data_IF_444879216207
#
_entry.id   IF_444879216207
#
_cell.length_a   1.000
_cell.length_b   1.000
_cell.length_c   1.000
_cell.angle_alpha   90.00
_cell.angle_beta   90.00
_cell.angle_gamma   90.00
#
_symmetry.space_group_name_H-M   'P 1'
#
loop_
_entity.id
_entity.type
_entity.pdbx_description
1 polymer ?
#
# COMPACT_ATOMS: atom_id res chain seq x y z
N UNK A 1 58.28 37.20 -13.21
CA UNK A 1 58.62 35.61 -13.40
C UNK A 1 57.14 35.30 -13.53
N UNK A 2 57.21 34.93 -14.44
CA UNK A 2 55.96 34.08 -14.89
C UNK A 2 56.18 32.43 -14.92
N UNK A 3 54.54 32.09 -14.93
CA UNK A 3 54.20 30.33 -15.37
C UNK A 3 52.99 30.07 -14.42
N UNK A 4 52.02 29.92 -15.13
CA UNK A 4 51.25 29.17 -16.00
C UNK A 4 51.02 27.57 -14.88
N UNK A 5 50.34 27.39 -14.63
CA UNK A 5 48.82 26.60 -15.45
C UNK A 5 47.29 26.21 -14.96
N UNK A 6 46.23 26.57 -15.02
CA UNK A 6 45.23 26.09 -16.68
C UNK A 6 44.49 24.85 -15.78
N UNK A 7 43.35 25.29 -15.79
CA UNK A 7 42.54 24.36 -15.42
C UNK A 7 41.67 23.35 -16.50
N UNK A 8 42.09 22.01 -16.41
CA UNK A 8 42.19 20.94 -17.29
C UNK A 8 40.64 20.63 -17.34
N UNK A 9 39.92 20.98 -18.50
CA UNK A 9 38.70 20.41 -18.95
C UNK A 9 38.42 18.99 -19.24
N UNK A 10 38.12 17.93 -18.19
CA UNK A 10 38.08 16.71 -18.49
C UNK A 10 37.22 16.34 -19.39
N UNK A 11 37.55 15.87 -20.36
CA UNK A 11 36.98 15.61 -22.03
C UNK A 11 36.56 14.13 -21.95
N UNK A 12 34.86 13.75 -21.85
CA UNK A 12 34.00 12.47 -21.92
C UNK A 12 34.77 11.48 -22.60
N UNK A 13 35.51 10.97 -22.71
CA UNK A 13 36.33 10.13 -23.68
C UNK A 13 37.46 9.30 -22.67
N UNK A 14 37.90 9.41 -21.64
CA UNK A 14 38.61 8.39 -20.87
C UNK A 14 37.76 7.50 -19.53
N UNK A 15 36.50 7.10 -20.42
CA UNK A 15 35.75 5.99 -19.50
C UNK A 15 35.28 4.54 -20.61
N UNK A 16 36.54 3.87 -20.36
CA UNK A 16 36.34 2.72 -20.82
C UNK A 16 37.74 1.55 -21.18
N UNK A 17 38.36 1.84 -19.79
CA UNK A 17 39.40 0.19 -19.67
C UNK A 17 39.30 0.23 -18.27
N UNK A 18 39.06 -1.07 -18.24
CA UNK A 18 39.69 -2.11 -16.67
C UNK A 18 37.52 -2.20 -16.30
N UNK A 19 37.25 -3.56 -15.99
CA UNK A 19 38.09 -4.37 -15.17
C UNK A 19 37.31 -5.84 -16.43
N UNK A 20 38.30 -7.05 -16.76
CA UNK A 20 38.10 -8.24 -17.29
C UNK A 20 38.47 -9.19 -16.14
N UNK A 21 37.28 -9.13 -15.39
CA UNK A 21 37.27 -10.36 -14.19
C UNK A 21 36.62 -11.76 -14.74
N UNK A 22 37.41 -12.65 -15.80
CA UNK A 22 36.70 -13.75 -15.93
C UNK A 22 37.06 -14.81 -14.33
N UNK A 23 35.73 -14.96 -14.00
CA UNK A 23 35.13 -16.41 -12.93
C UNK A 23 35.44 -17.40 -13.65
N UNK A 24 36.19 -18.24 -13.89
CA UNK A 24 36.09 -19.43 -13.98
C UNK A 24 35.45 -20.60 -13.44
N UNK A 25 33.68 -20.62 -13.60
CA UNK A 25 33.43 -21.75 -12.94
C UNK A 25 33.35 -22.96 -14.12
N UNK A 26 33.80 -24.02 -13.16
CA UNK A 26 33.91 -25.74 -13.89
C UNK A 26 32.95 -26.54 -13.70
N UNK A 27 31.93 -26.16 -14.54
CA UNK A 27 30.94 -26.96 -15.09
C UNK A 27 30.95 -27.73 -16.18
N UNK A 28 31.17 -29.25 -16.14
CA UNK A 28 31.11 -29.97 -17.57
C UNK A 28 29.59 -30.35 -17.76
N UNK A 29 28.94 -29.66 -18.32
CA UNK A 29 27.71 -29.51 -19.16
C UNK A 29 27.69 -29.13 -20.41
N UNK A 30 27.80 -30.23 -22.04
CA UNK A 30 27.67 -29.62 -22.85
C UNK A 30 26.12 -29.32 -23.33
N UNK A 31 26.10 -27.76 -23.52
CA UNK A 31 25.32 -27.50 -23.96
C UNK A 31 24.80 -26.12 -24.52
N UNK A 32 24.96 -25.52 -25.65
CA UNK A 32 24.92 -24.54 -26.39
C UNK A 32 24.48 -22.77 -25.46
N UNK A 33 26.07 -21.87 -25.88
CA UNK A 33 25.83 -20.72 -25.46
C UNK A 33 24.42 -20.01 -26.57
N UNK A 34 24.04 -19.08 -26.07
CA UNK A 34 23.13 -18.08 -26.61
C UNK A 34 23.12 -16.54 -25.88
N UNK A 35 23.28 -15.91 -26.26
CA UNK A 35 24.03 -14.17 -25.53
C UNK A 35 22.76 -14.01 -25.13
N UNK A 36 23.42 -14.28 -23.92
CA UNK A 36 22.69 -13.59 -22.22
C UNK A 36 23.02 -11.90 -22.20
N UNK A 37 22.93 -11.09 -23.22
CA UNK A 37 22.98 -9.40 -22.50
C UNK A 37 21.53 -9.22 -23.26
N UNK A 38 20.55 -9.43 -23.64
CA UNK A 38 19.05 -9.08 -24.23
C UNK A 38 18.01 -10.02 -23.35
N UNK A 39 18.67 -10.73 -22.58
CA UNK A 39 17.67 -11.49 -21.50
C UNK A 39 17.19 -11.03 -20.50
N UNK A 40 17.83 -9.89 -19.77
CA UNK A 40 17.63 -9.16 -18.68
C UNK A 40 16.89 -8.12 -19.41
N UNK A 41 16.83 -7.15 -20.23
CA UNK A 41 16.21 -5.85 -20.87
C UNK A 41 15.01 -6.24 -21.33
N UNK A 42 14.82 -7.66 -21.75
CA UNK A 42 13.49 -8.22 -22.34
C UNK A 42 12.38 -8.84 -20.92
N UNK A 43 13.38 -9.44 -19.68
CA UNK A 43 12.79 -9.81 -18.61
C UNK A 43 12.22 -8.68 -17.79
N UNK A 44 12.98 -7.53 -17.71
CA UNK A 44 12.14 -6.48 -17.38
C UNK A 44 10.94 -6.11 -17.96
N UNK A 45 11.24 -5.62 -19.27
CA UNK A 45 10.00 -4.99 -20.22
C UNK A 45 9.01 -6.37 -19.93
N UNK A 46 8.82 -8.00 -20.10
CA UNK A 46 7.84 -8.57 -19.98
C UNK A 46 6.83 -8.57 -18.42
N UNK A 47 8.18 -7.94 -17.28
CA UNK A 47 7.32 -7.88 -16.03
C UNK A 47 6.59 -6.89 -15.89
N UNK A 48 7.07 -5.83 -16.27
CA UNK A 48 6.01 -4.66 -16.71
C UNK A 48 5.19 -4.42 -17.45
N UNK A 49 4.73 -5.42 -18.79
CA UNK A 49 3.37 -5.89 -19.59
C UNK A 49 3.11 -6.47 -18.93
N UNK A 50 3.18 -6.91 -17.66
CA UNK A 50 1.78 -7.90 -17.23
C UNK A 50 1.15 -7.01 -16.06
N UNK A 51 2.10 -6.11 -15.59
CA UNK A 51 1.76 -4.54 -14.26
C UNK A 51 1.59 -3.38 -15.24
N UNK A 52 -0.04 -2.99 -15.94
CA UNK A 52 -0.05 -1.51 -16.45
C UNK A 52 0.34 -0.46 -15.80
N UNK A 53 -0.20 -0.67 -14.15
CA UNK A 53 -0.10 0.43 -13.58
C UNK A 53 1.14 0.59 -12.65
N UNK A 54 1.98 -0.37 -12.43
CA UNK A 54 3.51 -0.85 -12.26
C UNK A 54 4.66 0.35 -12.52
N UNK A 55 4.73 1.23 -11.58
CA UNK A 55 5.66 1.79 -11.93
C UNK A 55 7.11 2.23 -10.94
N UNK A 56 8.80 2.50 -11.47
CA UNK A 56 9.64 3.10 -10.86
C UNK A 56 9.51 3.75 -9.76
N UNK A 57 9.12 4.64 -9.78
CA UNK A 57 9.15 5.94 -9.06
C UNK A 57 7.72 5.30 -7.98
N UNK A 58 8.01 6.62 -6.92
CA UNK A 58 6.53 6.51 -6.12
C UNK A 58 5.62 7.14 -7.21
N UNK A 59 4.16 5.77 -7.03
CA UNK A 59 2.88 6.24 -7.90
C UNK A 59 1.95 5.58 -7.00
N UNK A 60 0.52 6.37 -6.92
CA UNK A 60 -0.47 5.80 -6.37
C UNK A 60 -1.82 5.35 -6.98
N UNK A 61 -3.04 4.81 -7.20
CA UNK A 61 -3.90 4.93 -7.63
C UNK A 61 -5.13 4.97 -6.47
N UNK A 62 -6.28 4.75 -7.30
CA UNK A 62 -7.60 4.49 -6.02
C UNK A 62 -8.19 3.74 -6.23
N UNK A 63 -8.47 3.12 -5.41
CA UNK A 63 -9.16 1.62 -5.39
C UNK A 63 -10.56 1.43 -5.75
N UNK A 64 -11.00 0.43 -6.35
CA UNK A 64 -12.41 0.77 -7.21
C UNK A 64 -13.60 1.01 -6.28
N UNK A 65 -14.17 2.14 -6.91
CA UNK A 65 -15.42 2.95 -6.17
C UNK A 65 -14.81 3.60 -4.84
N UNK A 66 -13.46 3.97 -4.99
CA UNK A 66 -13.11 5.08 -4.19
C UNK A 66 -13.16 6.45 -4.75
N UNK A 67 -13.50 7.22 -3.53
CA UNK A 67 -13.36 8.98 -4.17
C UNK A 67 -13.02 9.64 -3.37
N UNK A 68 -12.18 10.63 -2.83
CA UNK A 68 -11.59 11.62 -1.97
C UNK A 68 -12.61 12.64 -2.05
N UNK A 69 -14.02 13.11 -2.87
CA UNK A 69 -14.31 14.10 -3.10
C UNK A 69 -15.51 14.17 -2.56
N UNK A 70 -16.22 13.67 -1.97
CA UNK A 70 -17.28 13.55 -0.36
C UNK A 70 -16.28 13.56 0.91
N UNK A 71 -14.99 13.30 0.62
CA UNK A 71 -14.20 13.54 1.75
C UNK A 71 -14.07 14.69 3.27
N UNK A 72 -15.02 14.96 3.55
CA UNK A 72 -14.60 16.03 4.33
C UNK A 72 -13.99 15.75 6.19
N UNK A 73 -13.33 16.91 6.60
CA UNK A 73 -12.12 16.78 7.71
C UNK A 73 -13.59 17.26 9.24
N UNK A 74 -14.60 17.94 8.52
CA UNK A 74 -15.43 18.14 9.20
C UNK A 74 -16.87 17.26 9.52
N UNK A 75 -16.43 16.25 8.67
CA UNK A 75 -17.91 15.62 8.61
C UNK A 75 -17.72 14.78 9.92
N UNK A 76 -19.48 14.42 10.61
CA UNK A 76 -19.21 13.64 11.74
C UNK A 76 -18.73 12.43 11.83
N UNK A 77 -19.01 11.87 10.60
CA UNK A 77 -18.44 10.11 11.00
C UNK A 77 -16.82 10.03 10.74
N UNK A 78 -16.13 11.10 10.08
CA UNK A 78 -14.66 11.60 9.77
C UNK A 78 -14.38 12.07 11.13
N UNK A 79 -14.95 12.93 12.17
CA UNK A 79 -14.75 13.14 13.73
C UNK A 79 -14.51 11.81 14.20
N UNK A 80 -15.72 11.10 14.39
CA UNK A 80 -15.81 10.19 14.90
C UNK A 80 -14.74 9.14 15.19
N UNK A 81 -14.09 8.03 13.59
CA UNK A 81 -13.71 7.38 13.13
C UNK A 81 -11.90 7.92 13.67
N UNK A 82 -11.50 9.80 13.94
CA UNK A 82 -10.55 10.13 13.91
C UNK A 82 -10.31 9.99 15.67
N UNK A 83 -10.87 9.96 15.95
CA UNK A 83 -11.77 10.13 17.76
C UNK A 83 -11.27 8.89 18.55
N UNK A 84 -11.70 7.47 17.66
CA UNK A 84 -11.91 6.48 17.92
C UNK A 84 -10.30 5.84 17.66
N UNK A 85 -9.58 6.53 16.65
CA UNK A 85 -8.37 6.05 16.88
C UNK A 85 -7.63 6.82 17.42
N UNK A 86 -7.94 7.67 17.76
CA UNK A 86 -6.51 8.91 18.90
C UNK A 86 -6.94 8.25 19.88
N UNK A 87 -8.08 7.67 20.67
CA UNK A 87 -8.38 6.97 21.50
C UNK A 87 -7.86 5.48 21.67
N UNK A 88 -7.55 4.84 20.56
CA UNK A 88 -7.13 3.61 20.37
C UNK A 88 -5.82 3.65 20.73
N UNK A 89 -4.73 5.02 20.04
CA UNK A 89 -3.31 5.10 19.90
C UNK A 89 -3.10 5.46 21.45
N UNK A 90 -4.47 6.34 22.08
CA UNK A 90 -3.80 6.87 23.97
C UNK A 90 -3.72 5.56 24.59
N UNK A 91 -4.68 5.14 24.47
CA UNK A 91 -4.50 4.19 25.37
C UNK A 91 -4.16 2.81 25.18
N UNK A 92 -3.47 2.52 23.62
CA UNK A 92 -3.63 0.98 23.67
C UNK A 92 -1.94 0.80 22.79
N UNK A 93 -1.50 2.08 21.86
CA UNK A 93 -0.41 1.96 20.99
C UNK A 93 -0.12 3.27 21.31
N UNK A 94 0.60 3.49 22.64
CA UNK A 94 0.92 5.35 22.39
C UNK A 94 2.26 5.60 21.59
N UNK A 95 3.34 4.44 22.05
CA UNK A 95 4.52 4.51 21.48
C UNK A 95 5.08 3.13 21.46
N UNK A 96 6.14 3.11 20.47
CA UNK A 96 6.60 1.96 19.74
C UNK A 96 6.96 0.68 20.93
N UNK A 97 7.16 0.66 22.51
CA UNK A 97 7.07 -0.54 23.19
C UNK A 97 5.47 -1.12 23.20
N UNK A 98 4.53 -0.48 23.15
CA UNK A 98 3.25 -0.96 23.29
C UNK A 98 3.00 -1.17 21.88
N UNK A 99 3.33 -0.61 20.66
CA UNK A 99 3.55 -1.72 19.61
C UNK A 99 3.89 -3.26 19.35
N UNK A 100 5.40 -3.44 20.35
CA UNK A 100 6.02 -4.37 19.97
C UNK A 100 5.20 -5.19 21.06
N UNK A 101 5.07 -4.77 22.58
CA UNK A 101 3.85 -5.75 23.11
C UNK A 101 2.87 -6.18 22.56
N UNK A 102 2.08 -5.51 21.81
CA UNK A 102 0.97 -5.79 20.80
C UNK A 102 1.50 -6.97 19.69
N UNK A 103 2.42 -6.76 19.22
CA UNK A 103 2.90 -7.93 18.16
C UNK A 103 3.03 -6.98 16.91
N UNK A 104 3.24 -5.38 16.78
CA UNK A 104 3.19 -5.01 15.66
C UNK A 104 4.56 -5.08 15.00
N UNK A 105 4.93 -5.38 13.96
CA UNK A 105 6.39 -5.50 13.18
C UNK A 105 6.68 -4.10 12.67
N UNK A 106 8.08 -3.68 12.56
CA UNK A 106 8.37 -2.69 12.07
C UNK A 106 8.40 -2.39 10.41
N UNK A 107 8.04 -1.72 9.71
CA UNK A 107 7.70 -1.73 8.42
C UNK A 107 8.71 -0.05 7.89
N UNK A 108 9.75 -0.27 8.19
CA UNK A 108 10.10 1.04 7.52
C UNK A 108 10.72 1.33 6.32
N UNK A 109 10.03 1.97 5.42
CA UNK A 109 10.48 1.80 4.11
C UNK A 109 11.65 2.29 3.20
N UNK A 110 11.54 0.66 2.96
CA UNK A 110 12.50 -0.03 2.73
C UNK A 110 13.42 0.51 1.45
N UNK A 111 13.01 1.54 0.53
CA UNK A 111 13.64 2.45 -0.86
C UNK A 111 14.22 3.63 -0.45
N UNK A 112 13.96 3.87 0.36
CA UNK A 112 15.06 5.51 0.83
C UNK A 112 14.42 6.77 -0.25
N UNK A 113 12.70 6.38 -0.09
CA UNK A 113 12.43 7.39 -0.96
C UNK A 113 12.28 8.70 -0.25
N UNK A 114 13.53 9.75 -0.77
CA UNK A 114 14.23 10.71 -0.11
C UNK A 114 12.99 11.69 0.50
N UNK A 115 11.86 11.51 0.57
CA UNK A 115 11.13 12.24 0.74
C UNK A 115 9.82 11.87 2.27
N UNK A 116 10.23 10.21 3.09
CA UNK A 116 9.27 10.17 3.88
C UNK A 116 9.80 10.02 5.50
N UNK A 117 10.20 11.77 5.32
CA UNK A 117 11.32 11.91 6.39
C UNK A 117 10.82 12.17 8.03
N UNK A 118 11.18 10.35 8.64
CA UNK A 118 10.58 10.89 10.18
C UNK A 118 9.61 10.03 10.98
N UNK A 119 9.28 9.32 9.63
CA UNK A 119 8.11 8.31 9.92
C UNK A 119 7.94 7.09 10.06
N UNK A 120 7.50 5.92 10.30
CA UNK A 120 7.69 4.88 10.15
C UNK A 120 6.19 4.33 10.00
N UNK A 121 6.05 3.03 9.43
CA UNK A 121 4.88 2.06 9.26
C UNK A 121 5.28 1.40 10.60
N UNK A 122 3.65 0.47 10.91
CA UNK A 122 4.31 -0.61 12.08
C UNK A 122 3.29 -1.48 11.69
N UNK A 123 3.12 -2.80 11.24
CA UNK A 123 2.27 -3.68 10.76
C UNK A 123 1.91 -4.93 11.56
N UNK A 124 0.53 -4.75 11.68
CA UNK A 124 0.30 -5.98 12.86
C UNK A 124 0.09 -7.56 12.00
N UNK A 125 0.55 -8.95 11.92
CA UNK A 125 -0.12 -9.63 10.91
C UNK A 125 -1.18 -10.25 11.64
N UNK A 126 -1.75 -10.07 12.51
CA UNK A 126 -2.80 -10.90 13.14
C UNK A 126 -3.84 -9.93 13.13
N UNK A 127 -3.90 -8.75 12.69
CA UNK A 127 -4.92 -8.09 12.43
C UNK A 127 -5.31 -7.99 9.99
N UNK A 128 -3.92 -8.05 9.80
CA UNK A 128 -4.01 -7.87 8.22
C UNK A 128 -5.03 -9.18 8.19
N UNK A 129 -4.32 -10.47 8.67
CA UNK A 129 -5.14 -11.81 8.31
C UNK A 129 -6.57 -11.93 8.84
N UNK A 130 -6.84 -11.28 9.86
CA UNK A 130 -8.39 -11.50 10.15
C UNK A 130 -9.28 -10.69 8.99
N UNK A 131 -10.67 -11.06 9.66
CA UNK A 131 -11.74 -10.61 8.73
C UNK A 131 -12.55 -9.11 8.84
N UNK A 132 -11.86 -8.72 9.70
CA UNK A 132 -12.17 -7.02 10.07
C UNK A 132 -11.70 -6.26 9.05
N UNK A 133 -11.68 -4.82 8.58
CA UNK A 133 -11.48 -3.91 7.95
C UNK A 133 -12.18 -2.55 8.40
N UNK A 134 -11.49 -1.41 8.58
CA UNK A 134 -11.88 -0.15 9.50
C UNK A 134 -11.92 -0.63 10.66
N UNK A 135 -11.75 -1.05 11.07
CA UNK A 135 -11.57 -1.35 13.00
C UNK A 135 -10.44 -0.30 13.48
N UNK A 136 -10.87 0.97 14.16
CA UNK A 136 -10.41 1.44 14.86
C UNK A 136 -9.42 0.97 16.23
N UNK A 137 -10.06 -0.17 16.81
CA UNK A 137 -9.44 -0.94 17.67
C UNK A 137 -8.57 -1.92 17.47
N UNK A 138 -8.67 -2.18 16.47
CA UNK A 138 -7.68 -3.22 15.76
C UNK A 138 -7.13 -2.66 14.41
N UNK A 139 -5.95 -2.15 14.14
CA UNK A 139 -5.87 -1.13 13.22
C UNK A 139 -4.35 -2.24 12.63
N UNK A 140 -4.65 -2.48 11.32
CA UNK A 140 -3.90 -3.11 10.51
C UNK A 140 -2.10 -2.90 10.30
N UNK A 141 -2.34 -1.30 10.49
CA UNK A 141 -0.82 -0.64 10.75
C UNK A 141 -1.19 0.77 11.94
N UNK A 142 0.02 1.24 12.26
CA UNK A 142 0.45 2.08 12.92
C UNK A 142 1.21 2.86 12.76
N UNK A 143 1.03 4.29 12.64
CA UNK A 143 2.07 5.16 12.42
C UNK A 143 2.64 5.79 13.02
N UNK A 144 4.04 5.97 13.10
CA UNK A 144 5.00 6.33 14.21
C UNK A 144 5.80 7.29 13.32
N UNK A 145 5.97 8.52 14.87
CA UNK A 145 7.18 9.49 14.55
C UNK A 145 8.49 9.04 14.75
N UNK A 146 9.44 9.00 13.76
CA UNK A 146 10.65 8.27 14.33
C UNK A 146 11.56 8.93 15.35
N UNK A 147 11.30 10.06 15.49
CA UNK A 147 11.81 11.17 16.45
C UNK A 147 11.67 10.92 18.05
N UNK A 148 10.14 11.61 17.92
CA UNK A 148 9.36 11.27 19.40
C UNK A 148 9.38 9.90 20.04
N UNK A 149 9.61 8.59 18.97
CA UNK A 149 8.59 7.44 19.20
C UNK A 149 7.37 7.27 19.38
N UNK A 150 6.30 8.17 18.94
CA UNK A 150 5.10 8.26 19.72
C UNK A 150 3.83 7.80 18.28
N UNK A 151 3.19 7.16 18.34
CA UNK A 151 2.39 6.91 17.63
C UNK A 151 1.37 7.96 16.42
N UNK A 152 1.02 8.75 15.96
CA UNK A 152 0.72 9.84 14.94
C UNK A 152 -0.72 9.73 14.47
N UNK A 153 -0.58 8.18 14.28
CA UNK A 153 -2.17 7.65 13.31
C UNK A 153 -1.80 6.18 12.84
N UNK A 154 -2.68 5.92 11.71
CA UNK A 154 -3.15 4.77 11.33
C UNK A 154 -3.10 4.31 10.34
N UNK A 155 -2.82 3.45 9.33
CA UNK A 155 -3.16 2.76 8.02
C UNK A 155 -4.40 1.65 8.08
N UNK A 156 -5.14 1.84 7.53
CA UNK A 156 -6.27 0.90 7.35
C UNK A 156 -5.63 -0.04 6.61
N UNK A 157 -5.78 -1.70 5.86
CA UNK A 157 -5.44 -2.54 4.56
C UNK A 157 -6.46 -3.09 4.57
N UNK A 158 -6.92 -3.02 3.52
CA UNK A 158 -8.52 -4.04 3.03
C UNK A 158 -8.01 -4.86 2.84
N UNK A 159 -7.89 -6.09 3.65
CA UNK A 159 -7.35 -7.27 3.84
C UNK A 159 -8.59 -8.34 4.32
N UNK A 160 -8.39 -9.45 3.82
CA UNK A 160 -9.44 -10.07 4.61
C UNK A 160 -8.61 -11.75 4.16
N UNK A 161 -8.56 -12.39 5.48
CA UNK A 161 -7.70 -13.48 5.81
C UNK A 161 -6.26 -13.94 4.60
N UNK A 162 -6.20 -12.69 4.91
CA UNK A 162 -4.47 -12.36 4.26
C UNK A 162 -4.95 -12.04 2.61
N UNK A 163 -5.94 -11.55 2.01
CA UNK A 163 -6.06 -11.62 0.67
C UNK A 163 -6.50 -10.04 0.46
N UNK A 164 -6.44 -9.51 -0.25
CA UNK A 164 -6.98 -8.31 -0.61
C UNK A 164 -8.68 -8.06 -1.10
N UNK A 165 -8.88 -7.07 -0.66
CA UNK A 165 -10.63 -7.09 -0.54
C UNK A 165 -11.15 -5.86 -0.86
N UNK A 166 -12.40 -5.36 -1.89
CA UNK A 166 -13.08 -4.30 -1.91
C UNK A 166 -12.93 -3.69 -0.67
N UNK A 167 -12.76 -2.20 -0.28
CA UNK A 167 -12.94 -1.60 0.89
C UNK A 167 -14.19 -0.90 1.22
N UNK A 168 -14.63 -0.81 2.26
CA UNK A 168 -15.47 -0.16 2.53
C UNK A 168 -15.17 1.50 2.69
N UNK A 169 -16.28 2.07 2.41
CA UNK A 169 -16.44 3.75 2.41
C UNK A 169 -16.44 3.98 3.62
N UNK A 170 -15.83 5.07 4.23
CA UNK A 170 -15.61 5.62 5.22
C UNK A 170 -17.45 6.02 5.53
N UNK A 171 -18.03 6.82 4.73
CA UNK A 171 -19.99 7.20 4.85
C UNK A 171 -20.35 6.96 3.36
N UNK A 172 -21.52 6.68 3.00
CA UNK A 172 -22.25 7.12 1.94
C UNK A 172 -23.28 7.54 2.35
N UNK A 173 -24.07 8.92 1.77
CA UNK A 173 -25.15 9.66 2.53
C UNK A 173 -25.29 9.82 4.05
N UNK A 174 -23.83 10.11 4.46
CA UNK A 174 -23.55 10.56 5.65
C UNK A 174 -23.53 9.41 6.83
N UNK A 175 -23.96 8.36 6.50
CA UNK A 175 -24.19 7.04 6.77
C UNK A 175 -22.79 6.06 7.09
N UNK A 176 -22.57 5.98 8.24
CA UNK A 176 -21.41 5.49 9.03
C UNK A 176 -21.28 3.91 8.35
N UNK A 177 -20.44 3.91 6.97
CA UNK A 177 -20.43 2.38 6.50
C UNK A 177 -19.74 1.45 7.51
N UNK A 178 -18.79 1.53 8.08
CA UNK A 178 -18.27 0.67 9.47
C UNK A 178 -18.57 0.53 10.30
N UNK A 179 -19.45 0.98 11.32
CA UNK A 179 -20.07 0.99 12.02
C UNK A 179 -21.34 -0.39 11.98
N UNK A 180 -21.86 -0.47 11.47
CA UNK A 180 -23.04 -1.66 11.08
C UNK A 180 -22.23 -2.39 10.90
N UNK A 181 -21.27 -2.88 10.41
CA UNK A 181 -20.95 -4.05 10.21
C UNK A 181 -20.06 -4.89 11.23
N UNK A 182 -19.58 -3.96 12.56
CA UNK A 182 -18.88 -4.64 13.45
C UNK A 182 -20.08 -4.43 14.36
N UNK A 183 -21.16 -3.59 14.79
CA UNK A 183 -22.41 -4.43 15.33
C UNK A 183 -23.55 -5.71 15.25
N UNK A 184 -23.29 -5.86 13.44
CA UNK A 184 -24.15 -6.61 13.01
C UNK A 184 -23.03 -8.23 13.30
N UNK A 185 -22.23 -7.82 13.30
CA UNK A 185 -21.15 -9.22 13.98
C UNK A 185 -21.43 -9.59 14.88
N UNK A 186 -21.48 -8.72 15.91
CA UNK A 186 -21.92 -8.97 17.47
C UNK A 186 -23.13 -9.99 18.05
N UNK A 187 -23.93 -9.40 17.10
CA UNK A 187 -25.03 -10.48 17.20
C UNK A 187 -25.15 -11.38 16.23
N UNK A 188 -23.97 -11.65 15.26
CA UNK A 188 -24.56 -12.85 14.78
C UNK A 188 -23.74 -14.28 14.91
N UNK A 189 -22.66 -14.03 15.71
CA UNK A 189 -21.92 -15.54 15.95
C UNK A 189 -22.83 -16.11 17.11
N UNK A 190 -24.11 -15.88 17.39
CA UNK A 190 -25.36 -17.34 17.41
C UNK A 190 -26.16 -17.77 17.36
N UNK A 191 -25.94 -17.40 15.59
CA UNK A 191 -26.87 -18.35 14.32
C UNK A 191 -26.35 -18.88 13.89
N UNK A 192 -26.41 -20.15 14.14
CA UNK A 192 -25.81 -21.43 13.61
C UNK A 192 -27.20 -21.53 12.41
N UNK A 193 -26.09 -21.24 10.77
CA UNK A 193 -26.52 -21.58 10.04
C UNK A 193 -27.41 -22.87 9.97
N UNK A 194 -28.36 -22.93 10.58
CA UNK A 194 -28.87 -24.69 9.69
C UNK A 194 -29.63 -24.65 8.30
N UNK A 195 -28.83 -25.00 7.75
CA UNK A 195 -28.86 -25.05 6.27
C UNK A 195 -30.26 -25.83 6.06
N UNK A 196 -31.59 -25.26 5.94
CA UNK A 196 -33.03 -26.22 5.36
C UNK A 196 -32.85 -25.91 4.06
N UNK A 197 -32.75 -27.43 3.81
CA UNK A 197 -32.65 -27.87 2.19
C UNK A 197 -34.49 -27.17 1.91
N UNK A 198 -35.34 -27.10 1.58
CA UNK A 198 -36.30 -26.14 1.46
C UNK A 198 -36.63 -27.32 -0.34
N UNK A 199 -36.93 -28.41 -0.41
CA UNK A 199 -37.34 -28.78 -1.73
C UNK A 199 -38.99 -28.45 -1.87
N UNK A 200 -39.10 -26.96 -2.35
CA UNK A 200 -39.76 -26.72 -3.23
C UNK A 200 -40.08 -27.15 -5.01
N UNK A 201 -40.77 -27.89 -4.91
CA UNK A 201 -41.15 -28.89 -6.11
C UNK A 201 -42.49 -27.29 -6.91
N UNK A 202 -41.98 -26.93 -8.19
CA UNK A 202 -43.34 -26.09 -8.41
C UNK A 202 -43.21 -26.70 -9.75
N UNK A 203 -44.00 -27.76 -11.02
CA UNK A 203 -43.97 -27.45 -12.14
C UNK A 203 -44.92 -26.25 -12.27
N UNK A 204 -44.84 -25.91 -13.96
CA UNK A 204 -45.20 -25.03 -14.41
C UNK A 204 -44.85 -24.42 -15.73
N UNK A 205 -44.46 -24.99 -16.88
CA UNK A 205 -45.54 -25.06 -18.05
C UNK A 205 -45.64 -24.47 -18.93
N UNK A 206 -44.99 -24.11 -20.22
CA UNK A 206 -45.23 -24.07 -21.51
C UNK A 206 -45.86 -22.72 -22.04
N UNK A 207 -44.89 -22.72 -23.36
CA UNK A 207 -45.21 -22.14 -24.48
C UNK A 207 -45.23 -20.41 -24.79
N UNK A 208 -45.02 -19.91 -25.85
CA UNK A 208 -45.37 -19.25 -26.81
C UNK A 208 -43.83 -18.18 -27.45
N UNK A 209 -43.41 -18.93 -28.30
CA UNK A 209 -42.98 -18.27 -30.09
C UNK A 209 -43.88 -17.42 -30.60
N UNK A 210 -43.02 -16.02 -31.00
CA UNK A 210 -44.03 -15.40 -31.76
C UNK A 210 -42.33 -14.30 -32.10
N UNK A 211 -41.67 -14.28 -33.21
CA UNK A 211 -42.28 -15.16 -34.93
C UNK A 211 -42.01 -13.19 -35.34
N UNK A 212 -41.06 -12.89 -36.22
CA UNK A 212 -40.57 -11.86 -37.20
C UNK A 212 -40.99 -9.77 -37.31
N UNK A 213 -40.09 -9.71 -37.55
CA UNK A 213 -40.45 -8.18 -37.64
C UNK A 213 -39.51 -7.45 -39.03
N UNK A 214 -39.12 -8.02 -40.59
CA UNK A 214 -37.82 -6.56 -40.69
C UNK A 214 -38.35 -5.30 -40.93
N UNK A 215 -37.53 -4.45 -40.90
CA UNK A 215 -37.68 -3.14 -41.27
C UNK A 215 -36.51 -1.89 -41.35
N UNK A 216 -36.13 -2.00 -43.01
CA UNK A 216 -34.90 -0.91 -43.11
C UNK A 216 -34.82 0.50 -42.01
N UNK A 217 -34.18 1.07 -42.69
CA UNK A 217 -33.67 2.70 -42.54
C UNK A 217 -32.07 2.49 -42.35
N UNK A 218 -32.03 2.59 -43.91
CA UNK A 218 -30.26 3.62 -44.57
C UNK A 218 -30.62 5.09 -44.53
N UNK A 219 -29.97 5.48 -43.61
CA UNK A 219 -30.22 7.20 -43.47
C UNK A 219 -28.11 7.74 -43.64
N UNK A 220 -28.04 7.26 -44.84
CA UNK A 220 -26.83 8.86 -45.22
C UNK A 220 -27.22 10.14 -44.99
N UNK A 221 -26.61 10.46 -43.71
CA UNK A 221 -25.98 11.78 -43.39
C UNK A 221 -24.49 12.18 -43.23
N UNK A 222 -23.75 12.52 -44.79
CA UNK A 222 -22.89 13.16 -44.72
C UNK A 222 -23.04 14.85 -44.13
N UNK A 223 -22.65 15.04 -42.80
CA UNK A 223 -22.03 16.31 -42.34
C UNK A 223 -21.01 16.61 -42.09
N UNK A 224 -19.81 17.56 -42.31
CA UNK A 224 -18.98 17.40 -41.76
C UNK A 224 -18.84 18.91 -40.35
N UNK A 225 -17.99 18.36 -39.65
CA UNK A 225 -17.78 19.40 -38.14
C UNK A 225 -18.49 18.69 -37.09
N UNK A 226 -18.15 16.99 -36.64
CA UNK A 226 -18.10 16.99 -35.48
C UNK A 226 -16.72 17.41 -34.98
N UNK A 227 -16.58 18.74 -34.13
CA UNK A 227 -15.98 19.06 -32.87
C UNK A 227 -15.62 18.06 -32.12
N UNK A 228 -14.08 18.14 -31.79
CA UNK A 228 -13.54 16.74 -30.73
C UNK A 228 -14.01 17.23 -29.61
N UNK A 229 -15.37 16.77 -28.87
CA UNK A 229 -15.66 16.59 -27.95
C UNK A 229 -14.98 15.75 -27.42
N UNK A 230 -13.88 16.16 -26.56
CA UNK A 230 -13.21 15.60 -25.20
C UNK A 230 -13.65 14.37 -25.42
N UNK A 231 -13.64 13.32 -25.13
CA UNK A 231 -13.71 11.64 -24.46
C UNK A 231 -13.10 11.87 -23.16
N UNK A 232 -13.29 13.30 -22.20
CA UNK A 232 -12.82 12.80 -20.58
C UNK A 232 -14.08 11.44 -20.31
N UNK A 233 -12.91 10.57 -20.01
CA UNK A 233 -12.89 9.58 -19.50
C UNK A 233 -13.59 10.37 -17.83
N UNK A 234 -14.87 10.26 -17.64
CA UNK A 234 -15.55 11.25 -16.42
C UNK A 234 -15.06 9.69 -15.52
N UNK A 235 -14.26 9.74 -14.66
CA UNK A 235 -13.78 8.57 -13.61
C UNK A 235 -15.52 8.40 -12.90
N UNK A 236 -15.25 7.12 -12.36
CA UNK A 236 -17.03 6.25 -12.14
C UNK A 236 -17.47 8.03 -11.28
N UNK A 237 -18.76 8.17 -11.31
CA UNK A 237 -20.15 9.36 -11.12
C UNK A 237 -19.73 8.81 -9.53
N UNK A 238 -18.74 9.86 -8.64
CA UNK A 238 -18.72 9.63 -7.78
C UNK A 238 -19.68 10.06 -6.42
N UNK A 239 -20.69 9.22 -6.17
CA UNK A 239 -21.40 10.54 -5.57
C UNK A 239 -21.05 11.40 -4.35
N UNK A 240 -21.21 12.63 -4.82
CA UNK A 240 -21.14 13.81 -4.24
C UNK A 240 -20.49 13.49 -2.52
N UNK A 241 -21.37 12.78 -2.18
CA UNK A 241 -21.47 12.74 -0.54
C UNK A 241 -20.72 11.27 -0.15
N UNK A 242 -20.28 10.44 -0.86
CA UNK A 242 -19.45 9.23 -0.86
C UNK A 242 -17.79 9.62 -0.24
N UNK A 243 -17.49 9.07 0.78
CA UNK A 243 -16.26 9.24 1.60
C UNK A 243 -15.44 8.15 1.41
N UNK A 244 -14.74 7.61 0.23
CA UNK A 244 -14.18 6.23 0.20
C UNK A 244 -12.14 6.51 -0.25
N UNK A 245 -11.58 7.23 0.65
CA UNK A 245 -10.25 7.82 0.70
C UNK A 245 -9.24 6.57 -0.19
N UNK A 246 -9.53 5.41 0.02
CA UNK A 246 -8.69 4.26 -0.07
C UNK A 246 -8.21 4.40 -1.73
N UNK A 247 -6.49 4.45 -1.41
CA UNK A 247 -5.68 4.20 -2.29
C UNK A 247 -4.69 3.14 -2.46
N UNK A 248 -4.38 2.79 -3.55
CA UNK A 248 -2.97 1.66 -3.34
C UNK A 248 -1.79 2.33 -4.12
N UNK A 249 -0.60 1.49 -3.57
CA UNK A 249 1.02 1.97 -4.50
C UNK A 249 1.18 1.34 -5.15
N UNK A 250 1.27 1.65 -6.73
CA UNK A 250 1.58 0.93 -7.91
C UNK A 250 3.19 1.61 -7.87
N UNK A 251 4.15 2.26 -7.26
CA UNK A 251 5.27 2.32 -6.94
C UNK A 251 6.19 1.42 -6.73
N UNK A 252 7.19 1.24 -7.55
CA UNK A 252 8.14 0.31 -6.84
C UNK A 252 8.60 0.53 -5.05
N UNK A 253 8.46 1.22 -4.52
CA UNK A 253 9.12 2.09 -3.23
C UNK A 253 8.08 1.12 -2.00
N UNK A 254 6.78 1.08 -2.73
CA UNK A 254 5.14 0.31 -1.56
C UNK A 254 5.40 -0.87 -1.81
N UNK A 255 5.25 -1.16 -3.31
CA UNK A 255 5.35 -2.81 -3.65
C UNK A 255 6.33 -3.33 -3.26
N UNK A 256 7.44 -3.37 -3.28
CA UNK A 256 8.38 -3.72 -3.01
C UNK A 256 8.63 -3.99 -1.46
N UNK A 257 8.07 -2.48 -0.47
CA UNK A 257 7.85 -2.81 0.76
C UNK A 257 6.93 -3.83 1.49
N UNK A 258 5.81 -3.64 0.69
CA UNK A 258 5.03 -4.43 1.01
C UNK A 258 5.11 -5.95 0.64
N UNK A 259 5.62 -6.52 -0.62
CA UNK A 259 6.66 -7.23 -0.61
C UNK A 259 7.83 -8.18 0.17
N UNK A 260 8.71 -7.08 0.96
CA UNK A 260 9.68 -7.35 1.93
C UNK A 260 8.65 -7.72 2.99
N UNK A 261 7.80 -6.75 3.77
CA UNK A 261 6.86 -7.39 4.66
C UNK A 261 6.26 -8.88 4.89
N UNK A 262 5.78 -9.29 3.91
CA UNK A 262 5.43 -10.73 3.69
C UNK A 262 6.57 -11.51 3.72
N UNK A 263 7.47 -11.22 3.08
CA UNK A 263 8.92 -11.92 3.19
C UNK A 263 9.40 -12.06 4.73
N UNK A 264 9.43 -11.04 4.80
CA UNK A 264 10.50 -11.17 6.60
C UNK A 264 9.21 -11.38 7.85
N UNK A 265 7.72 -11.14 7.37
CA UNK A 265 6.90 -11.78 8.71
C UNK A 265 5.60 -12.59 8.79
N UNK A 266 5.09 -12.72 7.71
CA UNK A 266 4.06 -13.57 7.16
C UNK A 266 4.51 -15.23 6.66
N UNK A 267 5.87 -15.64 7.19
CA UNK A 267 6.21 -16.59 6.20
C UNK A 267 5.51 -17.59 5.25
N UNK A 268 5.02 -16.83 4.36
CA UNK A 268 4.06 -17.12 3.29
C UNK A 268 5.12 -18.07 2.28
N UNK A 269 6.32 -17.65 2.48
CA UNK A 269 7.38 -18.59 1.81
C UNK A 269 7.51 -19.84 2.07
N UNK A 270 7.22 -20.33 2.89
CA UNK A 270 7.35 -22.02 3.15
C UNK A 270 6.79 -23.05 1.83
N UNK A 271 5.83 -21.93 0.63
CA UNK A 271 5.76 -22.16 -0.75
C UNK A 271 6.40 -21.94 -1.56
N UNK A 272 7.25 -21.04 -1.41
CA UNK A 272 8.41 -20.59 -2.26
C UNK A 272 8.05 -19.51 -3.66
N UNK A 273 7.23 -18.82 -3.76
CA UNK A 273 6.64 -17.88 -4.96
C UNK A 273 6.13 -16.45 -4.90
N UNK A 274 6.74 -15.82 -4.04
CA UNK A 274 6.13 -14.74 -4.22
C UNK A 274 6.84 -13.58 -4.85
N UNK A 275 6.66 -13.37 -6.13
CA UNK A 275 6.76 -12.41 -6.83
C UNK A 275 6.45 -10.92 -6.35
N UNK A 276 6.75 -9.87 -7.02
CA UNK A 276 6.62 -8.01 -6.71
C UNK A 276 5.36 -8.08 -6.67
N UNK A 277 4.03 -7.52 -6.06
CA UNK A 277 2.59 -7.60 -6.61
C UNK A 277 2.66 -6.51 -8.11
N UNK A 278 1.23 -6.41 -8.50
CA UNK A 278 0.88 -5.28 -9.66
C UNK A 278 1.34 -3.93 -8.62
N UNK A 279 0.34 -3.90 -7.37
CA UNK A 279 0.06 -3.33 -6.55
C UNK A 279 -0.14 -3.70 -5.06
N UNK A 280 -0.50 -2.64 -4.65
CA UNK A 280 -0.32 -3.15 -2.69
C UNK A 280 -1.76 -3.58 -2.65
N UNK A 281 -2.08 -3.96 -1.50
CA UNK A 281 -3.92 -3.58 -1.43
C UNK A 281 -4.11 -2.67 -0.91
N UNK A 282 -5.49 -2.11 -1.41
CA UNK A 282 -6.02 -0.99 -1.13
C UNK A 282 -5.76 -0.27 0.22
N UNK A 283 -5.82 0.63 0.93
CA UNK A 283 -4.97 1.34 2.73
C UNK A 283 -5.38 2.85 2.56
N UNK A 284 -5.64 3.27 3.64
CA UNK A 284 -6.08 4.05 4.04
C UNK A 284 -5.50 4.92 5.22
N UNK A 285 -4.96 5.75 4.93
CA UNK A 285 -4.30 6.67 6.48
C UNK A 285 -6.02 7.47 7.26
N UNK A 286 -5.39 7.68 8.30
CA UNK A 286 -6.27 8.25 9.41
C UNK A 286 -5.25 8.75 10.67
N UNK A 287 -5.04 10.29 10.29
CA UNK A 287 -4.24 10.97 10.69
C UNK A 287 -4.71 11.54 12.25
N UNK A 288 -4.13 11.37 13.68
CA UNK A 288 -4.38 11.99 14.55
C UNK A 288 -4.00 13.16 15.16
N UNK A 289 -3.15 13.81 14.07
CA UNK A 289 -2.30 15.12 14.26
C UNK A 289 -3.07 16.21 12.98
N UNK A 290 -2.50 17.22 13.09
CA UNK A 290 -2.98 17.88 12.40
C UNK A 290 -2.04 18.01 10.75
N UNK A 291 -2.77 17.63 10.14
CA UNK A 291 -2.21 17.39 8.40
C UNK A 291 -3.00 18.85 7.37
N UNK A 292 -1.98 19.15 6.65
CA UNK A 292 -2.79 20.63 6.02
C UNK A 292 -3.87 19.73 4.44
N UNK A 293 -3.36 18.61 4.20
CA UNK A 293 -4.12 17.85 2.96
C UNK A 293 -4.80 17.12 3.85
N UNK A 294 -5.31 17.21 5.15
CA UNK A 294 -6.68 16.66 5.70
C UNK A 294 -6.44 15.55 6.26
N UNK A 295 -7.48 14.77 7.09
CA UNK A 295 -7.15 13.76 8.03
C UNK A 295 -6.75 12.30 6.89
N UNK A 296 -7.25 12.30 5.67
CA UNK A 296 -7.15 11.11 5.32
C UNK A 296 -5.76 11.36 3.88
N UNK A 297 -5.34 12.03 4.50
CA UNK A 297 -4.08 12.48 3.54
C UNK A 297 -3.30 11.29 3.29
N UNK A 298 -2.32 11.33 1.98
CA UNK A 298 -1.59 9.88 1.84
C UNK A 298 -0.11 10.26 2.16
N UNK A 299 0.40 11.63 2.29
CA UNK A 299 1.51 11.75 2.90
C UNK A 299 1.50 11.48 4.29
N UNK A 300 2.87 11.20 4.95
CA UNK A 300 2.85 12.05 6.29
C UNK A 300 3.18 13.05 7.21
N UNK A 301 2.33 13.75 7.97
CA UNK A 301 2.05 15.40 8.59
C UNK A 301 3.86 16.14 8.42
N UNK A 302 3.96 16.58 8.09
CA UNK A 302 4.81 17.56 8.52
C UNK A 302 5.76 17.69 9.40
N UNK A 303 6.87 17.46 9.62
CA UNK A 303 7.63 17.48 11.16
C UNK A 303 7.16 18.52 12.51
N UNK A 304 6.70 19.70 11.77
CA UNK A 304 6.48 21.14 13.15
C UNK A 304 4.75 20.63 13.24
N UNK A 305 3.87 19.34 12.82
CA UNK A 305 2.81 19.22 13.07
C UNK A 305 2.69 17.93 14.13
N UNK A 306 3.83 16.94 13.78
CA UNK A 306 4.41 16.23 14.21
C UNK A 306 4.78 16.53 16.03
N UNK A 307 5.35 17.58 16.00
CA UNK A 307 5.89 18.14 17.75
C UNK A 307 5.01 17.50 18.38
N UNK A 308 5.75 16.65 19.66
CA UNK A 308 5.03 16.05 20.71
C UNK A 308 6.49 15.83 21.53
N UNK A 309 5.56 16.02 22.91
CA UNK A 309 6.45 15.41 23.98
C UNK A 309 6.90 13.60 23.44
N UNK A 310 8.05 13.64 23.38
CA UNK A 310 8.87 12.38 22.75
C UNK A 310 8.30 10.90 24.32
N UNK A 311 8.29 9.96 24.08
CA UNK A 311 8.21 8.57 24.89
C UNK A 311 8.75 8.99 25.93
N UNK A 312 7.93 8.85 27.24
CA UNK A 312 9.34 8.82 28.35
C UNK A 312 10.16 7.89 28.56
N UNK A 313 9.58 6.80 28.31
CA UNK A 313 11.37 5.47 27.70
C UNK A 313 10.63 4.49 26.40
N UNK A 314 11.68 4.14 25.74
CA UNK A 314 11.52 3.05 24.68
C UNK A 314 10.69 2.13 25.14
N UNK A 315 10.05 1.33 26.63
CA UNK A 315 9.42 0.35 26.09
C UNK A 315 9.96 -0.59 26.04
N UNK A 316 11.33 -1.25 26.12
CA UNK A 316 11.71 -2.46 25.75
C UNK A 316 13.63 -2.03 26.16
N UNK A 317 14.45 -2.98 25.59
CA UNK A 317 15.49 -2.80 26.20
C UNK A 317 16.40 -2.36 25.20
N UNK A 318 17.07 -1.23 25.18
CA UNK A 318 18.00 -0.43 24.78
C UNK A 318 18.09 0.63 25.19
N UNK A 319 19.63 1.49 24.52
CA UNK A 319 20.78 2.53 25.17
C UNK A 319 20.17 3.87 24.08
N UNK A 320 18.97 3.53 23.20
CA UNK A 320 18.36 5.19 22.95
C UNK A 320 17.27 5.66 23.62
N UNK A 321 17.64 7.18 22.91
CA UNK A 321 16.77 7.78 23.81
C UNK A 321 15.45 8.43 22.77
N UNK A 322 14.07 8.34 22.92
CA UNK A 322 13.31 8.78 22.23
C UNK A 322 13.27 10.37 22.32
N UNK A 323 12.94 11.64 21.10
CA UNK A 323 13.80 12.46 20.98
C UNK A 323 14.93 12.97 20.89
N UNK A 324 16.06 12.13 21.24
CA UNK A 324 17.29 11.88 21.03
C UNK A 324 17.76 11.25 19.52
N UNK A 325 17.45 9.87 19.99
CA UNK A 325 17.76 9.00 18.87
C UNK A 325 16.68 8.88 17.73
N UNK A 326 16.83 8.89 16.60
CA UNK A 326 16.20 8.10 15.71
C UNK A 326 15.92 6.68 15.37
N UNK A 327 14.41 6.23 15.61
CA UNK A 327 14.35 5.10 15.32
C UNK A 327 14.19 4.14 14.31
N UNK A 328 14.93 3.41 14.50
CA UNK A 328 15.78 2.91 13.23
C UNK A 328 16.01 1.40 13.38
N UNK A 329 16.24 0.06 12.64
CA UNK A 329 16.87 -1.35 12.37
C UNK A 329 18.33 -1.54 13.68
N UNK A 330 18.37 -0.73 13.66
CA UNK A 330 19.78 -0.50 14.73
C UNK A 330 19.55 -0.56 16.55
N UNK A 331 18.27 0.13 16.74
CA UNK A 331 17.49 0.26 17.92
C UNK A 331 16.59 -0.63 18.34
N UNK A 332 16.25 -1.01 17.34
CA UNK A 332 15.00 -2.33 17.53
C UNK A 332 15.61 -3.82 18.27
N UNK A 333 14.92 -4.42 19.46
CA UNK A 333 15.39 -5.25 19.54
C UNK A 333 15.41 -6.53 18.43
N UNK A 334 16.40 -7.63 18.83
CA UNK A 334 17.25 -8.58 17.85
C UNK A 334 15.96 -9.34 16.70
N UNK A 335 15.35 -9.65 17.68
CA UNK A 335 14.24 -10.21 17.24
C UNK A 335 12.74 -9.86 16.37
N UNK A 336 12.90 -8.06 16.47
CA UNK A 336 12.37 -7.22 15.63
C UNK A 336 13.02 -7.37 14.41
N UNK A 337 13.77 -7.59 14.05
CA UNK A 337 15.00 -6.96 13.04
C UNK A 337 15.40 -8.34 12.15
N UNK A 338 14.55 -8.02 10.74
CA UNK A 338 15.03 -9.54 9.80
C UNK A 338 16.38 -10.21 9.58
N UNK A 339 16.07 -11.44 9.49
CA UNK A 339 17.80 -11.75 9.00
C UNK A 339 18.38 -10.93 8.11
N UNK A 340 17.34 -10.59 7.10
CA UNK A 340 18.06 -9.56 6.01
C UNK A 340 17.53 -8.22 5.35
N UNK A 341 18.23 -7.40 5.64
CA UNK A 341 17.34 -6.19 5.83
C UNK A 341 17.42 -5.80 4.41
N UNK A 342 16.62 -5.05 4.18
CA UNK A 342 15.82 -4.40 3.04
C UNK A 342 17.16 -3.43 1.74
N UNK A 343 18.16 -3.10 2.90
CA UNK A 343 19.25 -2.22 2.23
C UNK A 343 20.31 -3.34 2.00
N UNK A 344 19.84 -4.69 2.31
CA UNK A 344 21.02 -5.60 1.83
C UNK A 344 20.65 -6.27 1.00
N UNK A 345 19.28 -6.56 0.54
CA UNK A 345 19.04 -7.30 -0.78
C UNK A 345 19.37 -6.41 -1.83
N UNK A 346 19.40 -7.58 -2.70
CA UNK A 346 20.07 -7.41 -3.84
C UNK A 346 18.79 -7.60 -5.05
N UNK A 347 17.87 -6.27 -5.05
CA UNK A 347 16.65 -6.65 -6.58
C UNK A 347 17.28 -6.69 -7.69
N UNK A 348 16.98 -7.58 -8.60
CA UNK A 348 17.06 -7.42 -10.17
C UNK A 348 16.72 -6.46 -10.54
N UNK A 349 17.45 -5.30 -11.13
CA UNK A 349 16.92 -4.73 -12.43
C UNK A 349 16.94 -2.90 -11.34
N UNK A 350 16.80 -3.00 -9.99
CA UNK A 350 17.46 -1.65 -9.09
C UNK A 350 18.63 -1.54 -9.09
N UNK A 351 19.01 -0.36 -9.46
CA UNK A 351 20.73 0.07 -9.34
C UNK A 351 20.34 1.08 -7.87
N UNK A 352 21.27 0.51 -6.77
CA UNK A 352 21.73 1.02 -5.75
C UNK A 352 22.39 2.34 -6.01
#
# INVERSE_FOLDING_TARGET
MTDEMDVGRVSRRTLLRASGGALAVSAVGTGQTAAASDASTRAGAAAFERCPDATLRPSMGYCAGASTVGCDDDHPVTQELQAAVRETLTERYDDVGALIDAGFKPYFDTLDVADEDGWSHWLNPEYIGDDTVLDPERPESVLVDNTSWRSIGVMFIATRNGEPVDPPAVYDNDEAVWDERNERRAENEDHDYEYGHDDGDSDSGGNGGHGHGNGHNDHDYNGPDHEDEHNHDHGPIGHEDRCSPWHYHAGLPGRFAWWYYRQAYEQDFSDGDLEIPCRTPCMMHVWTVDHPDGVYAHGGPPADARERTPADEAGFETNAEPGTDELDWDILPDELVPDERPDELTIPGVRK
#
